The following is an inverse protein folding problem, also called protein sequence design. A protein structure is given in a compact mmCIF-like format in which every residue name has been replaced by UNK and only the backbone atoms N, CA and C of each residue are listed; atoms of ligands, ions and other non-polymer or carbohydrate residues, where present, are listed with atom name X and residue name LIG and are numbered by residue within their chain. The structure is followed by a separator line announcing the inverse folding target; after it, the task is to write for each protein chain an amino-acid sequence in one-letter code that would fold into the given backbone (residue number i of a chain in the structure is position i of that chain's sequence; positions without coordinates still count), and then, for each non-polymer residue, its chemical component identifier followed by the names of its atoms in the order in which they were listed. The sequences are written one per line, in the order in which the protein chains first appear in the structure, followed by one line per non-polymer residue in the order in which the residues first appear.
data_IF_833719852366
#
_entry.id   IF_833719852366
#
_cell.length_a   1.000
_cell.length_b   1.000
_cell.length_c   1.000
_cell.angle_alpha   90.00
_cell.angle_beta   90.00
_cell.angle_gamma   90.00
#
_symmetry.space_group_name_H-M   'P 1'
#
loop_
_entity.id
_entity.type
_entity.pdbx_description
1 polymer ?
#
# COMPACT_ATOMS: atom_id res chain seq x y z
N UNK A 1 -21.34 -45.72 -34.52
CA UNK A 1 -21.56 -44.92 -33.10
C UNK A 1 -20.76 -43.27 -33.49
N UNK A 2 -18.85 -43.65 -34.00
CA UNK A 2 -18.40 -42.46 -33.82
C UNK A 2 -18.77 -41.11 -34.39
N UNK A 3 -19.77 -41.31 -35.32
CA UNK A 3 -20.36 -39.98 -36.23
C UNK A 3 -21.16 -39.07 -35.46
N UNK A 4 -21.83 -40.11 -34.19
CA UNK A 4 -22.99 -39.58 -33.09
C UNK A 4 -21.70 -38.43 -32.06
N UNK A 5 -20.61 -39.18 -31.84
CA UNK A 5 -19.54 -38.91 -30.86
C UNK A 5 -19.25 -38.09 -31.07
N UNK A 6 -18.81 -37.51 -32.33
CA UNK A 6 -18.24 -36.43 -33.27
C UNK A 6 -19.24 -35.37 -32.90
N UNK A 7 -20.16 -35.19 -33.14
CA UNK A 7 -21.33 -33.86 -33.13
C UNK A 7 -21.42 -33.59 -31.72
N UNK A 8 -21.46 -34.62 -30.82
CA UNK A 8 -21.73 -34.48 -28.95
C UNK A 8 -20.53 -34.19 -28.40
N UNK A 9 -19.76 -34.09 -28.72
CA UNK A 9 -18.33 -33.27 -28.55
C UNK A 9 -18.10 -31.91 -29.18
N UNK A 10 -18.86 -31.64 -29.80
CA UNK A 10 -18.49 -30.63 -31.00
C UNK A 10 -19.54 -29.38 -29.87
N UNK A 11 -20.83 -29.90 -30.15
CA UNK A 11 -21.97 -29.15 -29.54
C UNK A 11 -21.65 -28.73 -27.75
N UNK A 12 -20.98 -29.91 -26.91
CA UNK A 12 -20.09 -29.53 -25.39
C UNK A 12 -19.18 -28.68 -25.62
N UNK A 13 -18.15 -28.77 -26.18
CA UNK A 13 -17.11 -27.68 -26.77
C UNK A 13 -17.85 -26.41 -26.81
N UNK A 14 -18.67 -26.13 -27.86
CA UNK A 14 -19.11 -25.24 -28.08
C UNK A 14 -20.01 -24.61 -27.00
N UNK A 15 -20.53 -25.06 -25.80
CA UNK A 15 -21.44 -24.84 -25.19
C UNK A 15 -20.46 -24.08 -24.11
N UNK A 16 -18.94 -24.67 -24.28
CA UNK A 16 -18.26 -24.27 -22.95
C UNK A 16 -17.45 -23.41 -23.94
N UNK A 17 -16.90 -23.21 -24.99
CA UNK A 17 -16.75 -22.14 -25.17
C UNK A 17 -17.87 -20.54 -25.27
N UNK A 18 -19.28 -20.79 -25.19
CA UNK A 18 -20.10 -19.67 -25.31
C UNK A 18 -20.24 -19.36 -23.92
N UNK A 19 -20.22 -20.28 -22.55
CA UNK A 19 -20.46 -20.02 -21.70
C UNK A 19 -18.93 -19.23 -20.93
N UNK A 20 -17.47 -19.53 -21.32
CA UNK A 20 -16.27 -18.64 -21.08
C UNK A 20 -16.71 -17.41 -21.69
N UNK A 21 -17.22 -17.18 -23.05
CA UNK A 21 -17.36 -16.30 -23.52
C UNK A 21 -18.35 -15.44 -23.00
N UNK A 22 -19.20 -15.90 -21.98
CA UNK A 22 -20.49 -15.21 -21.52
C UNK A 22 -19.49 -14.91 -20.19
N UNK A 23 -18.68 -15.51 -19.73
CA UNK A 23 -18.59 -15.31 -18.42
C UNK A 23 -16.94 -14.24 -18.34
N UNK A 24 -16.17 -14.03 -19.57
CA UNK A 24 -15.82 -13.16 -20.21
C UNK A 24 -16.00 -11.90 -20.43
N UNK A 25 -17.45 -11.94 -21.23
CA UNK A 25 -18.18 -10.87 -21.18
C UNK A 25 -18.67 -9.86 -19.82
N UNK A 26 -19.21 -10.63 -19.40
CA UNK A 26 -19.64 -10.14 -18.00
C UNK A 26 -18.89 -9.73 -17.58
N UNK A 27 -17.39 -10.21 -16.75
CA UNK A 27 -16.32 -9.93 -16.30
C UNK A 27 -15.75 -8.22 -17.13
N UNK A 28 -15.42 -8.12 -18.24
CA UNK A 28 -15.38 -7.09 -18.72
C UNK A 28 -16.38 -6.02 -19.37
N UNK A 29 -17.78 -6.18 -19.34
CA UNK A 29 -18.74 -5.63 -19.11
C UNK A 29 -18.59 -4.75 -17.74
N UNK A 30 -18.50 -5.40 -16.41
CA UNK A 30 -18.41 -4.85 -15.04
C UNK A 30 -17.37 -4.22 -14.92
N UNK A 31 -15.73 -4.71 -16.16
CA UNK A 31 -14.41 -3.82 -16.54
C UNK A 31 -15.21 -2.37 -16.39
N UNK A 32 -15.66 -2.55 -17.90
CA UNK A 32 -15.79 -0.79 -18.60
C UNK A 32 -16.83 -0.53 -17.77
N UNK A 33 -17.83 -0.48 -16.64
CA UNK A 33 -18.67 0.00 -16.17
C UNK A 33 -18.03 0.95 -14.89
N UNK A 34 -17.15 0.43 -14.26
CA UNK A 34 -16.29 0.23 -13.82
C UNK A 34 -15.07 1.79 -13.96
N UNK A 35 -14.61 1.01 -15.23
CA UNK A 35 -13.59 2.10 -15.93
C UNK A 35 -14.22 3.05 -16.23
N UNK A 36 -15.51 3.62 -16.78
CA UNK A 36 -16.30 4.52 -17.11
C UNK A 36 -16.78 5.16 -15.65
N UNK A 37 -17.09 4.58 -14.74
CA UNK A 37 -17.55 5.71 -12.74
C UNK A 37 -16.39 6.09 -12.63
N UNK A 38 -14.75 4.79 -12.92
CA UNK A 38 -13.92 5.37 -12.96
C UNK A 38 -12.74 7.15 -13.64
N UNK A 39 -13.43 6.69 -14.78
CA UNK A 39 -13.19 7.89 -15.60
C UNK A 39 -13.94 9.15 -15.08
N UNK A 40 -15.00 9.04 -14.90
CA UNK A 40 -16.22 10.02 -14.54
C UNK A 40 -15.39 10.40 -12.73
N UNK A 41 -15.05 9.18 -11.94
CA UNK A 41 -14.67 9.88 -10.35
C UNK A 41 -12.96 10.51 -10.82
N UNK A 42 -12.28 10.70 -11.81
CA UNK A 42 -10.88 10.91 -12.13
C UNK A 42 -11.45 12.10 -12.79
N UNK A 43 -12.36 12.48 -13.20
CA UNK A 43 -12.78 13.51 -14.29
C UNK A 43 -12.93 15.22 -13.11
N UNK A 44 -13.74 14.11 -12.12
CA UNK A 44 -14.57 15.01 -10.92
C UNK A 44 -13.58 15.22 -10.22
N UNK A 45 -12.80 14.21 -10.03
CA UNK A 45 -11.29 14.37 -9.20
C UNK A 45 -10.43 15.68 -9.55
N UNK A 46 -10.55 15.61 -10.82
CA UNK A 46 -9.55 16.87 -11.60
C UNK A 46 -10.30 17.94 -11.94
N UNK A 47 -11.68 18.05 -11.95
CA UNK A 47 -12.35 19.20 -11.87
C UNK A 47 -12.07 20.24 -10.88
N UNK A 48 -12.14 21.25 -10.83
CA UNK A 48 -11.71 22.18 -9.28
C UNK A 48 -13.02 22.56 -8.78
N UNK A 49 -13.53 21.85 -8.21
CA UNK A 49 -14.68 21.64 -6.87
C UNK A 49 -14.34 22.59 -6.03
N UNK A 50 -14.84 24.05 -5.83
CA UNK A 50 -15.08 25.07 -5.20
C UNK A 50 -15.71 24.68 -3.87
N UNK A 51 -15.38 23.24 -3.20
CA UNK A 51 -16.26 22.80 -2.15
C UNK A 51 -15.39 23.53 -0.99
N UNK A 52 -15.58 23.81 0.17
CA UNK A 52 -15.33 24.54 1.39
C UNK A 52 -14.64 23.27 2.21
N UNK A 53 -14.93 21.77 2.14
CA UNK A 53 -14.28 20.55 2.69
C UNK A 53 -13.01 20.57 2.28
N UNK A 54 -12.43 20.84 0.66
CA UNK A 54 -11.32 21.18 0.69
C UNK A 54 -10.40 22.28 1.94
N UNK A 55 -10.88 23.28 1.96
CA UNK A 55 -10.10 24.49 3.26
C UNK A 55 -10.22 23.85 4.25
N UNK A 56 -11.14 22.94 5.02
CA UNK A 56 -10.76 22.43 5.96
C UNK A 56 -9.69 21.54 5.98
N UNK A 57 -10.01 20.37 4.84
CA UNK A 57 -8.53 19.06 4.88
C UNK A 57 -7.23 20.20 4.81
N UNK A 58 -7.10 20.70 4.12
CA UNK A 58 -6.20 22.03 3.35
C UNK A 58 -5.42 22.79 4.70
N UNK A 59 -6.05 22.94 5.87
CA UNK A 59 -6.11 23.60 7.08
C UNK A 59 -5.41 22.86 7.96
N UNK A 60 -6.54 21.64 8.39
CA UNK A 60 -5.79 20.64 9.11
C UNK A 60 -4.26 20.21 8.57
N UNK A 61 -4.37 20.05 7.37
CA UNK A 61 -2.76 19.84 6.85
C UNK A 61 -1.37 21.10 6.85
N UNK A 62 -2.13 22.20 6.97
CA UNK A 62 -1.33 23.28 7.26
C UNK A 62 -1.27 23.83 8.60
N UNK A 63 -1.90 22.95 9.73
CA UNK A 63 -1.48 23.16 11.26
C UNK A 63 -0.68 21.88 11.66
N UNK A 64 -0.48 20.81 10.36
CA UNK A 64 0.71 20.18 10.98
C UNK A 64 2.20 20.00 10.14
N UNK A 65 2.50 21.37 10.52
CA UNK A 65 3.99 21.88 9.75
C UNK A 65 4.86 21.00 10.78
N UNK A 66 5.95 20.20 10.64
CA UNK A 66 6.96 19.33 10.99
C UNK A 66 7.07 19.44 12.27
N UNK A 67 7.46 18.43 13.15
CA UNK A 67 7.83 18.27 14.84
C UNK A 67 8.63 19.10 14.97
N UNK A 68 8.81 20.51 16.09
CA UNK A 68 10.30 21.06 16.50
C UNK A 68 10.86 21.32 18.19
N UNK A 69 9.48 20.66 18.54
CA UNK A 69 9.45 20.90 20.12
C UNK A 69 9.30 19.92 21.44
N UNK A 70 8.81 20.01 22.38
CA UNK A 70 8.61 19.06 23.38
C UNK A 70 7.15 18.97 23.30
N UNK A 71 6.36 19.60 22.89
CA UNK A 71 4.90 19.54 22.68
C UNK A 71 4.42 18.57 21.96
N UNK A 72 5.76 18.08 21.21
CA UNK A 72 5.70 16.93 19.33
C UNK A 72 5.24 15.73 20.37
N UNK A 73 6.28 15.17 20.97
CA UNK A 73 6.33 14.48 21.69
C UNK A 73 5.07 13.87 22.87
N UNK A 74 4.86 14.95 23.16
CA UNK A 74 3.48 14.47 24.26
C UNK A 74 2.23 14.24 23.22
N UNK A 75 2.32 15.38 22.00
CA UNK A 75 1.03 14.62 20.71
C UNK A 75 1.09 13.58 20.43
N UNK A 76 2.26 13.11 20.34
CA UNK A 76 2.86 11.37 20.09
C UNK A 76 2.03 10.45 21.22
N UNK A 77 2.50 10.77 22.34
CA UNK A 77 1.96 9.61 23.38
C UNK A 77 0.39 9.90 23.64
N UNK A 78 -0.33 11.02 23.51
CA UNK A 78 -1.40 11.20 23.58
C UNK A 78 -2.34 10.13 22.65
N UNK A 79 -1.95 10.37 21.32
CA UNK A 79 -1.91 9.22 19.97
C UNK A 79 -1.94 7.61 20.76
N UNK A 80 -0.51 7.35 20.81
CA UNK A 80 -0.41 6.36 21.30
C UNK A 80 -0.98 5.68 22.50
N UNK A 81 -1.78 6.12 23.23
CA UNK A 81 -2.98 6.12 24.27
C UNK A 81 -4.11 5.64 23.84
N UNK A 82 -4.38 6.79 23.36
CA UNK A 82 -5.60 6.49 22.41
C UNK A 82 -5.85 5.63 21.33
N UNK A 83 -4.80 5.22 20.55
CA UNK A 83 -4.74 4.42 19.32
C UNK A 83 -5.02 3.18 20.42
N UNK A 84 -4.06 2.65 21.04
CA UNK A 84 -4.10 1.28 22.41
C UNK A 84 -5.79 1.73 22.70
N UNK A 85 -6.18 2.60 23.19
CA UNK A 85 -7.12 2.36 23.69
C UNK A 85 -8.39 1.67 22.69
N UNK A 86 -8.60 2.89 21.36
CA UNK A 86 -9.43 1.91 20.31
C UNK A 86 -8.67 0.48 20.05
N UNK A 87 -7.73 0.25 19.96
CA UNK A 87 -7.29 -1.15 19.68
C UNK A 87 -7.30 -2.45 20.59
N UNK A 88 -8.01 -1.89 22.14
CA UNK A 88 -7.92 -3.00 23.01
C UNK A 88 -8.63 -4.58 22.76
N UNK A 89 -7.88 -5.17 23.17
CA UNK A 89 -8.22 -6.97 22.55
C UNK A 89 -8.13 -6.74 20.69
N UNK A 90 -8.09 -5.78 19.92
CA UNK A 90 -8.00 -6.64 18.67
C UNK A 90 -6.23 -6.86 18.55
N UNK A 91 -7.03 -7.95 17.20
CA UNK A 91 -5.65 -8.33 16.41
C UNK A 91 -5.24 -7.34 15.20
N UNK A 92 -4.63 -6.70 14.91
CA UNK A 92 -3.84 -5.68 13.77
C UNK A 92 -3.38 -6.92 12.90
N UNK A 93 -3.20 -6.74 11.76
CA UNK A 93 -2.44 -7.07 10.49
C UNK A 93 -2.14 -6.47 9.08
N UNK A 94 -0.74 -5.76 9.43
CA UNK A 94 -0.61 -5.44 8.53
C UNK A 94 0.04 -5.93 6.67
N UNK A 95 -0.52 -5.18 5.96
CA UNK A 95 -0.20 -6.31 4.19
C UNK A 95 0.09 -5.33 3.47
N UNK A 96 1.30 -5.85 2.97
CA UNK A 96 1.45 -5.18 1.95
C UNK A 96 3.19 -5.01 1.50
N UNK A 97 3.43 -4.21 0.76
CA UNK A 97 5.17 -4.66 0.13
C UNK A 97 6.29 -3.86 1.88
N UNK A 98 7.59 -3.51 1.53
CA UNK A 98 8.48 -2.85 2.07
C UNK A 98 8.05 -1.56 2.53
N UNK A 99 7.18 -0.82 2.06
CA UNK A 99 7.13 0.58 2.56
C UNK A 99 5.84 0.27 3.65
N UNK A 100 5.59 -0.94 3.61
CA UNK A 100 4.50 -1.30 4.48
C UNK A 100 4.98 -2.34 5.91
N UNK A 101 6.38 -2.48 5.55
CA UNK A 101 7.42 -2.74 6.95
C UNK A 101 7.95 -1.63 7.44
N UNK A 102 8.28 -0.80 6.78
CA UNK A 102 8.71 0.54 7.41
C UNK A 102 8.14 0.43 8.21
N UNK A 103 6.81 1.32 8.10
CA UNK A 103 5.55 1.53 8.89
C UNK A 103 5.08 0.96 10.16
N UNK A 104 4.97 -0.73 9.81
CA UNK A 104 5.42 -1.43 11.23
C UNK A 104 6.20 -1.34 11.96
N UNK A 105 7.34 -0.86 11.33
CA UNK A 105 8.48 -1.03 12.30
C UNK A 105 8.64 0.87 13.20
N UNK A 106 8.02 1.48 12.27
CA UNK A 106 7.95 3.00 12.96
C UNK A 106 6.80 3.03 14.26
N UNK A 107 5.93 2.20 13.93
CA UNK A 107 4.76 2.16 14.81
C UNK A 107 4.81 1.19 16.15
N UNK A 108 6.03 0.19 15.79
CA UNK A 108 6.26 -0.34 17.14
C UNK A 108 7.16 0.36 17.84
N UNK A 109 8.61 1.06 16.93
CA UNK A 109 8.95 2.30 18.01
C UNK A 109 8.64 3.51 18.70
N UNK A 110 7.52 3.80 18.30
CA UNK A 110 6.08 4.71 18.65
C UNK A 110 5.42 3.54 20.11
N UNK A 111 5.29 3.01 19.81
CA UNK A 111 4.59 2.10 20.63
C UNK A 111 5.60 1.48 21.95
N UNK A 112 7.06 1.76 22.05
CA UNK A 112 8.14 0.94 22.46
C UNK A 112 7.96 1.61 24.21
N UNK A 113 7.77 3.02 23.40
CA UNK A 113 8.00 3.48 25.04
C UNK A 113 6.49 4.22 25.47
N UNK A 114 5.74 3.42 25.22
CA UNK A 114 4.23 3.40 26.26
C UNK A 114 3.88 1.89 26.84
N UNK A 115 4.74 1.14 26.01
CA UNK A 115 4.58 -0.37 26.58
C UNK A 115 5.75 -1.21 27.80
N UNK A 116 6.70 0.19 27.78
CA UNK A 116 7.83 0.23 28.63
C UNK A 116 8.80 -1.13 28.13
N UNK A 117 8.87 -0.81 26.60
CA UNK A 117 9.39 -2.52 25.95
C UNK A 117 9.71 -2.21 24.40
N UNK A 118 11.09 -2.54 24.57
CA UNK A 118 11.74 -2.32 22.70
C UNK A 118 11.13 -3.49 21.89
N UNK A 119 10.29 -3.21 20.94
CA UNK A 119 9.98 -4.06 20.11
C UNK A 119 10.62 -4.73 18.77
N UNK A 120 11.55 -5.41 19.32
CA UNK A 120 12.25 -6.16 18.26
C UNK A 120 11.25 -7.01 17.08
N UNK A 121 11.60 -6.54 15.80
CA UNK A 121 11.10 -7.09 14.87
C UNK A 121 12.06 -7.88 14.27
N UNK A 122 12.14 -9.75 13.94
CA UNK A 122 13.15 -10.52 13.15
C UNK A 122 13.36 -10.17 11.92
N UNK A 123 12.85 -8.54 11.32
CA UNK A 123 13.31 -8.65 9.75
C UNK A 123 11.59 -8.60 8.70
N UNK A 124 11.79 -8.68 7.68
CA UNK A 124 10.64 -7.96 6.60
C UNK A 124 10.11 -9.45 6.40
N UNK A 125 10.88 -10.54 6.12
CA UNK A 125 10.33 -11.94 5.83
C UNK A 125 9.86 -12.69 6.68
N UNK A 126 10.73 -12.44 7.83
CA UNK A 126 10.29 -12.96 9.31
C UNK A 126 9.58 -12.86 10.39
N UNK A 127 8.46 -11.18 10.40
CA UNK A 127 7.99 -11.04 11.27
C UNK A 127 6.85 -12.10 11.76
N UNK A 128 6.64 -12.21 12.79
CA UNK A 128 6.05 -13.17 13.32
C UNK A 128 4.58 -12.76 14.35
N UNK A 129 4.84 -11.78 15.48
CA UNK A 129 3.74 -11.21 15.94
C UNK A 129 4.59 -10.09 17.13
N UNK A 130 4.05 -9.18 17.31
CA UNK A 130 3.92 -8.08 18.54
C UNK A 130 2.77 -8.40 19.59
N UNK A 131 3.10 -8.25 20.74
CA UNK A 131 2.19 -8.08 21.68
C UNK A 131 2.39 -6.27 22.42
N UNK A 132 1.32 -5.50 21.77
CA UNK A 132 1.43 -4.61 21.62
C UNK A 132 0.25 -4.08 23.13
N UNK A 133 0.49 -2.34 23.27
CA UNK A 133 -0.27 -1.51 24.67
C UNK A 133 -0.73 -2.29 25.47
N UNK A 134 0.54 -3.20 26.04
CA UNK A 134 0.76 -3.55 27.55
C UNK A 134 0.41 -2.51 28.51
N UNK A 135 -0.44 -2.53 29.42
CA UNK A 135 -0.22 -2.19 30.72
C UNK A 135 1.12 -1.94 31.43
N UNK A 136 1.59 -0.43 31.94
CA UNK A 136 3.04 -0.43 32.27
C UNK A 136 2.87 -1.34 33.77
N UNK A 137 4.55 -1.87 33.31
CA UNK A 137 4.79 -2.80 34.12
C UNK A 137 4.61 -4.86 33.74
N UNK A 138 3.70 -4.50 32.87
CA UNK A 138 3.57 -6.35 32.26
C UNK A 138 4.94 -6.64 31.56
N UNK A 139 6.06 -5.61 31.20
CA UNK A 139 6.42 -6.21 30.07
C UNK A 139 7.91 -6.77 30.56
N UNK A 140 7.91 -6.80 31.95
CA UNK A 140 9.22 -7.07 33.20
C UNK A 140 10.09 -8.45 32.66
N UNK A 141 8.54 -9.43 32.73
CA UNK A 141 8.47 -11.03 33.31
C UNK A 141 8.74 -11.90 31.82
N UNK A 142 8.15 -11.58 30.87
CA UNK A 142 8.16 -12.63 29.81
C UNK A 142 8.62 -12.55 28.73
N UNK A 143 9.84 -13.24 29.15
CA UNK A 143 10.33 -13.71 27.39
C UNK A 143 9.88 -13.64 26.10
N UNK A 144 10.52 -13.63 25.03
CA UNK A 144 10.13 -13.74 23.67
C UNK A 144 9.17 -15.01 23.35
N UNK A 145 7.79 -14.49 23.25
CA UNK A 145 6.66 -15.24 23.57
C UNK A 145 7.40 -16.08 22.10
N UNK A 146 7.03 -17.47 22.41
CA UNK A 146 6.62 -18.44 21.10
C UNK A 146 6.11 -18.50 20.34
N UNK A 147 4.75 -18.51 20.88
CA UNK A 147 3.87 -18.50 20.06
C UNK A 147 2.58 -17.42 20.74
N UNK A 148 1.60 -16.80 19.66
CA UNK A 148 0.59 -15.41 19.86
C UNK A 148 -0.28 -15.96 21.48
N UNK A 149 -0.56 -14.55 22.11
CA UNK A 149 -1.59 -14.76 23.01
C UNK A 149 -2.80 -15.35 21.98
N UNK A 150 -3.40 -15.76 23.13
CA UNK A 150 -5.08 -16.71 22.75
C UNK A 150 -5.79 -14.80 22.98
N UNK A 151 -7.25 -15.59 22.68
CA UNK A 151 -7.78 -14.03 22.87
C UNK A 151 -8.15 -13.52 24.61
N UNK A 152 -8.48 -14.69 25.11
CA UNK A 152 -8.83 -14.75 26.57
C UNK A 152 -7.46 -13.66 27.51
N UNK A 153 -5.93 -14.09 26.77
CA UNK A 153 -5.08 -13.39 27.10
C UNK A 153 -5.05 -11.80 26.72
N UNK A 154 -5.44 -11.29 25.90
CA UNK A 154 -5.45 -9.99 24.94
C UNK A 154 -6.80 -9.40 26.28
N UNK A 155 -7.63 -10.01 26.23
CA UNK A 155 -8.84 -9.31 27.11
C UNK A 155 -8.28 -9.41 28.46
N UNK A 156 -7.40 -10.53 29.29
CA UNK A 156 -7.07 -10.47 30.25
C UNK A 156 -5.88 -9.47 30.82
N UNK A 157 -5.25 -8.40 30.07
CA UNK A 157 -4.44 -7.34 29.51
C UNK A 157 -4.55 -6.56 29.20
N UNK A 158 -6.12 -6.04 28.48
CA UNK A 158 -6.77 -5.15 27.78
C UNK A 158 -5.57 -4.53 26.78
N UNK A 159 -5.24 -5.66 26.23
CA UNK A 159 -3.68 -5.50 24.94
C UNK A 159 -3.92 -6.06 23.68
N UNK A 160 -3.08 -5.87 22.58
CA UNK A 160 -3.38 -5.68 21.25
C UNK A 160 -2.43 -7.04 20.65
N UNK A 161 -2.72 -7.22 19.75
CA UNK A 161 -1.57 -8.52 18.48
C UNK A 161 -1.38 -7.43 17.22
N UNK A 162 -0.32 -7.03 17.15
CA UNK A 162 0.16 -6.79 15.78
C UNK A 162 0.95 -7.56 14.91
N UNK A 163 1.12 -7.83 13.97
CA UNK A 163 1.64 -8.72 12.93
C UNK A 163 2.08 -7.80 11.59
N UNK A 164 2.85 -7.98 10.83
CA UNK A 164 3.73 -7.10 9.57
C UNK A 164 3.48 -9.07 8.73
N UNK A 165 3.25 -9.00 7.27
CA UNK A 165 2.60 -9.72 6.38
C UNK A 165 3.65 -9.48 5.01
N UNK A 166 4.52 -10.16 4.18
CA UNK A 166 4.70 -9.12 3.20
C UNK A 166 3.94 -9.89 1.63
N UNK A 167 3.48 -8.44 1.15
CA UNK A 167 2.79 -9.41 0.06
C UNK A 167 3.14 -8.07 -1.45
N UNK A 168 3.77 -8.10 -1.68
CA UNK A 168 4.19 -7.17 -3.18
C UNK A 168 2.82 -6.65 -4.25
N UNK A 169 1.77 -7.63 -3.95
CA UNK A 169 0.94 -7.69 -5.07
C UNK A 169 -0.67 -7.92 -4.50
N UNK A 170 -0.17 -8.05 -2.74
CA UNK A 170 -1.69 -8.32 -2.30
C UNK A 170 -2.42 -9.41 -2.51
N UNK A 171 -1.53 -10.76 -3.05
CA UNK A 171 -1.82 -11.57 -3.86
C UNK A 171 -2.56 -12.85 -2.98
N UNK A 172 -4.07 -13.19 -3.54
CA UNK A 172 -4.72 -13.97 -2.23
C UNK A 172 -5.47 -15.85 -2.97
N UNK A 173 -5.02 -16.65 -2.23
CA UNK A 173 -5.32 -18.03 -2.80
C UNK A 173 -5.61 -18.61 -1.40
N UNK A 174 -7.12 -19.49 -1.49
CA UNK A 174 -7.48 -20.09 -0.15
C UNK A 174 -6.50 -21.45 0.40
N UNK A 175 -5.68 -21.49 -0.11
CA UNK A 175 -4.07 -22.31 -0.18
C UNK A 175 -2.87 -21.43 0.45
N UNK A 176 -2.17 -22.23 1.36
CA UNK A 176 -0.72 -21.67 1.62
C UNK A 176 -0.06 -22.35 1.33
N UNK A 177 -0.11 -23.46 0.51
CA UNK A 177 0.90 -24.27 -0.51
C UNK A 177 0.33 -23.85 -2.18
N UNK A 178 -0.41 -22.43 -2.40
CA UNK A 178 -0.09 -22.44 -3.40
C UNK A 178 1.04 -21.62 -3.60
N UNK A 179 1.57 -21.70 -5.48
CA UNK A 179 2.82 -21.77 -5.47
C UNK A 179 2.64 -19.75 -5.80
N UNK A 180 1.42 -18.83 -5.74
CA UNK A 180 1.27 -18.28 -5.01
C UNK A 180 2.21 -17.59 -3.85
N UNK A 181 2.40 -18.51 -3.67
CA UNK A 181 3.43 -18.25 -1.83
C UNK A 181 4.65 -19.18 -2.08
N UNK A 182 4.35 -20.27 -2.10
CA UNK A 182 5.76 -21.62 -2.60
C UNK A 182 6.57 -21.12 -3.57
N UNK A 183 6.50 -20.11 -4.50
CA UNK A 183 7.65 -20.41 -5.50
C UNK A 183 7.82 -19.12 -6.38
N UNK A 184 9.01 -18.52 -6.63
CA UNK A 184 9.51 -17.26 -7.11
C UNK A 184 8.90 -17.47 -8.26
N UNK A 185 7.83 -15.94 -8.31
CA UNK A 185 6.63 -15.43 -9.27
C UNK A 185 7.47 -14.48 -9.77
N UNK A 186 7.31 -14.53 -10.99
CA UNK A 186 7.56 -13.07 -11.94
C UNK A 186 6.51 -12.97 -12.50
N UNK A 187 6.48 -11.23 -12.56
CA UNK A 187 4.89 -10.80 -13.37
C UNK A 187 5.24 -10.67 -14.53
N UNK A 188 4.32 -11.64 -15.39
CA UNK A 188 4.64 -11.48 -17.09
C UNK A 188 4.44 -10.13 -17.44
N UNK A 189 4.07 -9.13 -16.79
CA UNK A 189 3.92 -7.56 -17.58
C UNK A 189 5.30 -6.90 -17.11
N UNK A 190 6.03 -7.23 -16.23
CA UNK A 190 6.88 -6.20 -15.63
C UNK A 190 8.27 -7.08 -15.96
N UNK A 191 8.37 -8.23 -15.74
CA UNK A 191 9.26 -9.16 -15.95
C UNK A 191 9.62 -9.17 -14.39
N UNK A 192 9.34 -8.30 -13.32
CA UNK A 192 9.65 -8.21 -12.34
C UNK A 192 9.54 -9.64 -11.06
N UNK A 193 10.42 -9.67 -10.07
CA UNK A 193 10.04 -11.11 -9.07
C UNK A 193 9.26 -10.09 -8.09
N UNK A 194 7.98 -10.96 -7.87
CA UNK A 194 7.21 -10.76 -6.67
C UNK A 194 7.48 -11.35 -6.12
N UNK A 195 7.18 -10.85 -4.15
CA UNK A 195 7.32 -11.23 -2.77
C UNK A 195 5.73 -11.58 -2.34
N UNK A 196 5.27 -12.54 -1.73
CA UNK A 196 4.02 -13.05 -1.41
C UNK A 196 3.66 -14.27 -0.43
N UNK A 197 3.57 -13.39 0.92
CA UNK A 197 4.12 -14.59 2.23
C UNK A 197 1.95 -14.95 2.64
N UNK A 198 1.84 -16.04 2.66
CA UNK A 198 0.02 -16.30 3.14
C UNK A 198 -0.18 -15.25 4.05
N UNK A 199 -1.18 -14.61 3.82
CA UNK A 199 -1.56 -13.58 4.48
C UNK A 199 -3.36 -13.92 4.95
N UNK A 200 -3.94 -14.49 4.40
CA UNK A 200 -5.13 -14.41 4.03
C UNK A 200 -5.96 -14.97 5.37
N UNK A 201 -5.39 -16.65 5.66
CA UNK A 201 -5.40 -16.89 7.56
C UNK A 201 -5.57 -16.06 8.82
N UNK A 202 -4.80 -15.03 8.12
CA UNK A 202 -4.68 -13.98 9.81
C UNK A 202 -5.57 -12.72 9.49
N UNK A 203 -5.86 -12.36 8.37
CA UNK A 203 -6.66 -11.37 7.82
C UNK A 203 -7.95 -12.13 8.60
N UNK A 204 -8.95 -13.17 8.13
CA UNK A 204 -9.41 -13.97 8.77
C UNK A 204 -9.45 -14.15 10.34
N UNK A 205 -8.56 -13.98 11.07
CA UNK A 205 -8.24 -13.63 12.67
C UNK A 205 -8.15 -12.12 12.79
N UNK A 206 -8.09 -10.91 12.11
CA UNK A 206 -8.15 -9.64 12.56
C UNK A 206 -8.66 -8.55 12.62
N UNK A 207 -9.34 -7.96 13.64
CA UNK A 207 -10.33 -7.25 13.77
C UNK A 207 -9.73 -6.02 12.92
N UNK A 208 -8.70 -5.85 12.58
CA UNK A 208 -8.10 -4.47 11.88
C UNK A 208 -7.47 -5.01 10.87
N UNK A 209 -7.27 -4.62 9.75
CA UNK A 209 -6.88 -4.87 8.51
C UNK A 209 -5.98 -4.44 7.82
N UNK A 210 -4.59 -3.61 8.10
CA UNK A 210 -4.30 -2.39 7.64
C UNK A 210 -3.62 -2.75 6.07
N UNK A 211 -3.58 -2.96 5.34
CA UNK A 211 -3.27 -3.10 3.80
C UNK A 211 -2.37 -1.71 2.73
N UNK A 212 -1.68 -2.21 2.41
CA UNK A 212 -1.31 -1.48 1.05
C UNK A 212 -1.31 -2.17 -0.25
N UNK A 213 -0.93 -1.46 -1.09
CA UNK A 213 0.12 -2.54 -2.61
C UNK A 213 0.56 -0.67 -3.43
N UNK A 214 2.00 -1.40 -3.90
CA UNK A 214 3.00 -0.64 -4.58
C UNK A 214 2.56 -0.60 -5.75
N UNK A 215 2.97 0.50 -6.09
CA UNK A 215 2.90 0.90 -7.63
C UNK A 215 3.17 -1.25 -8.23
N UNK A 216 2.17 -0.81 -9.67
CA UNK A 216 3.00 -1.86 -10.89
C UNK A 216 4.15 -0.99 -11.48
N UNK A 217 5.33 -1.55 -11.00
CA UNK A 217 6.50 -1.03 -11.36
C UNK A 217 6.72 -1.26 -13.02
N UNK A 218 7.62 -0.13 -13.82
CA UNK A 218 7.79 -0.48 -15.49
C UNK A 218 8.48 -1.75 -15.27
N UNK A 219 7.78 -2.16 -16.90
CA UNK A 219 9.05 -3.56 -17.80
C UNK A 219 10.58 -2.98 -17.30
N UNK A 220 10.89 -4.48 -17.00
CA UNK A 220 12.38 -4.45 -16.56
C UNK A 220 13.28 -4.18 -17.88
N UNK A 221 13.10 -4.41 -19.30
CA UNK A 221 13.71 -3.38 -20.13
C UNK A 221 13.49 -2.20 -20.31
N UNK A 222 12.91 -1.20 -19.28
CA UNK A 222 12.71 0.20 -19.31
C UNK A 222 13.89 1.05 -18.51
N UNK A 223 14.53 0.18 -17.74
CA UNK A 223 15.57 0.60 -16.80
C UNK A 223 17.37 0.19 -17.53
N UNK A 224 16.84 0.04 -18.36
CA UNK A 224 17.97 -0.13 -19.96
C UNK A 224 17.50 0.95 -20.89
N UNK A 225 16.41 2.08 -20.48
CA UNK A 225 15.88 2.97 -21.58
C UNK A 225 15.11 2.40 -22.34
N UNK A 226 14.69 0.75 -22.75
CA UNK A 226 13.84 0.55 -23.63
C UNK A 226 12.26 0.36 -23.28
N UNK A 227 11.69 1.87 -23.88
CA UNK A 227 10.51 2.09 -24.10
C UNK A 227 9.58 1.32 -24.93
N UNK A 228 10.04 0.67 -25.90
CA UNK A 228 8.94 0.15 -26.80
C UNK A 228 7.76 0.07 -26.53
N UNK A 229 7.29 -0.80 -25.42
CA UNK A 229 5.84 -1.21 -25.12
C UNK A 229 4.81 -0.31 -25.08
N UNK A 230 5.58 1.22 -24.77
CA UNK A 230 4.50 2.08 -24.82
C UNK A 230 3.95 2.39 -26.12
N UNK A 231 4.19 1.94 -26.89
CA UNK A 231 3.55 1.81 -28.70
C UNK A 231 2.39 0.52 -28.49
N UNK A 232 2.84 -0.65 -28.13
CA UNK A 232 1.67 -1.19 -28.01
C UNK A 232 0.14 -0.96 -26.64
N UNK A 233 0.08 0.19 -26.25
CA UNK A 233 -0.48 0.90 -25.25
C UNK A 233 -1.62 1.63 -25.58
N UNK A 234 -2.80 1.18 -25.78
CA UNK A 234 -4.39 1.87 -26.43
C UNK A 234 -4.10 3.50 -25.29
N UNK A 235 -3.99 4.56 -26.37
CA UNK A 235 -4.32 5.69 -26.04
C UNK A 235 -5.51 5.91 -25.79
N UNK A 236 -5.58 6.34 -24.35
CA UNK A 236 -6.83 6.70 -23.44
C UNK A 236 -6.43 8.79 -23.34
N UNK A 237 -5.73 8.69 -23.12
CA UNK A 237 -5.06 10.60 -22.82
C UNK A 237 -5.00 10.50 -24.20
N UNK A 238 -5.25 12.08 -24.18
CA UNK A 238 -5.15 13.04 -25.70
C UNK A 238 -4.14 12.83 -26.56
N UNK A 239 -4.59 13.72 -27.75
CA UNK A 239 -2.67 14.13 -28.96
C UNK A 239 -2.10 14.57 -28.44
N UNK A 240 -1.02 14.53 -27.93
CA UNK A 240 0.25 15.62 -27.52
C UNK A 240 0.73 14.96 -25.49
N UNK A 241 -0.45 14.88 -24.88
CA UNK A 241 -0.24 13.82 -23.69
C UNK A 241 1.15 13.02 -23.83
N UNK A 242 1.82 13.01 -22.83
CA UNK A 242 2.55 12.26 -22.09
C UNK A 242 2.32 10.32 -22.35
N UNK A 243 2.99 9.62 -23.42
CA UNK A 243 2.82 7.89 -23.34
C UNK A 243 3.38 7.32 -21.96
N UNK A 244 4.17 8.01 -21.47
CA UNK A 244 4.36 7.64 -19.93
C UNK A 244 2.84 7.89 -18.77
N UNK A 245 2.44 8.86 -19.16
CA UNK A 245 1.33 9.05 -18.07
C UNK A 245 0.11 8.43 -18.78
N UNK A 246 -0.22 7.64 -20.04
CA UNK A 246 -1.11 6.55 -20.63
C UNK A 246 -0.85 5.25 -20.41
N UNK A 247 0.41 5.05 -20.04
CA UNK A 247 0.91 3.21 -19.66
C UNK A 247 0.73 3.46 -18.40
N UNK A 248 1.20 4.46 -17.68
CA UNK A 248 0.56 4.53 -16.38
C UNK A 248 -0.92 4.81 -15.63
N UNK A 249 -1.74 5.44 -16.31
CA UNK A 249 -3.04 5.50 -16.74
C UNK A 249 -3.58 3.72 -16.81
N UNK A 250 -3.19 2.89 -17.78
CA UNK A 250 -3.85 2.22 -18.14
C UNK A 250 -3.27 0.81 -17.51
N UNK A 251 -2.03 1.05 -16.92
CA UNK A 251 -1.38 -0.15 -15.76
C UNK A 251 -2.36 0.23 -14.73
N UNK A 252 -2.56 1.46 -14.28
CA UNK A 252 -3.21 1.48 -12.67
C UNK A 252 -5.14 0.82 -13.37
N UNK A 253 -5.59 1.24 -14.31
CA UNK A 253 -6.89 0.76 -14.48
C UNK A 253 -7.09 -0.46 -15.10
N UNK A 254 -6.34 -1.36 -15.83
CA UNK A 254 -6.28 -2.70 -16.51
C UNK A 254 -5.76 -3.99 -15.80
N UNK A 255 -5.12 -3.42 -14.63
CA UNK A 255 -3.83 -4.75 -13.66
C UNK A 255 -4.14 -4.04 -12.64
N UNK A 256 -4.16 -2.82 -11.48
CA UNK A 256 -3.67 -2.73 -10.25
C UNK A 256 -4.93 -2.39 -9.73
N UNK A 257 -6.34 -2.00 -10.28
CA UNK A 257 -7.43 -1.65 -9.62
C UNK A 257 -8.29 -2.91 -9.39
N UNK A 258 -8.08 -3.84 -10.74
CA UNK A 258 -8.95 -5.39 -10.87
C UNK A 258 -8.23 -6.13 -10.05
N UNK A 259 -7.51 -6.69 -9.94
CA UNK A 259 -6.15 -7.59 -8.81
C UNK A 259 -6.36 -6.79 -7.51
N UNK A 260 -6.46 -5.07 -7.10
CA UNK A 260 -6.90 -5.00 -5.44
C UNK A 260 -8.58 -5.55 -5.05
N UNK A 261 -9.33 -4.83 -6.07
CA UNK A 261 -10.62 -5.53 -6.05
C UNK A 261 -10.97 -6.65 -5.79
N UNK A 262 -10.10 -7.59 -6.69
CA UNK A 262 -10.27 -9.13 -6.21
C UNK A 262 -9.84 -9.83 -4.94
N UNK A 263 -8.92 -9.12 -4.58
CA UNK A 263 -8.31 -9.70 -3.75
C UNK A 263 -9.08 -8.84 -2.14
N UNK A 264 -9.66 -8.43 -1.93
CA UNK A 264 -10.60 -7.49 -1.38
C UNK A 264 -11.69 -7.88 -1.33
N UNK A 265 -12.49 -9.25 -2.38
CA UNK A 265 -13.59 -9.80 -2.73
C UNK A 265 -13.61 -11.28 -1.80
N UNK A 266 -11.94 -11.86 -2.38
CA UNK A 266 -11.74 -12.95 -1.65
C UNK A 266 -10.93 -12.85 -0.29
N UNK A 267 -11.02 -12.17 0.82
CA UNK A 267 -11.29 -11.44 1.94
C UNK A 267 -12.10 -12.66 2.36
N UNK A 268 -13.21 -11.92 2.53
CA UNK A 268 -14.67 -11.87 3.28
C UNK A 268 -14.61 -10.99 4.25
N UNK A 269 -15.56 -10.07 4.29
CA UNK A 269 -15.28 -8.86 5.10
C UNK A 269 -15.95 -8.65 6.70
N UNK A 270 -16.86 -9.76 6.76
CA UNK A 270 -17.64 -9.72 8.05
C UNK A 270 -17.20 -9.11 9.47
N UNK A 271 -15.76 -9.69 9.58
CA UNK A 271 -15.86 -9.05 11.55
C UNK A 271 -14.74 -8.45 11.13
N UNK A 272 -14.22 -7.35 10.18
CA UNK A 272 -12.82 -7.04 10.26
C UNK A 272 -13.23 -5.35 9.31
N UNK A 273 -12.64 -4.63 10.24
CA UNK A 273 -12.56 -2.99 9.74
C UNK A 273 -10.76 -2.56 8.69
N UNK A 274 -11.35 -3.14 7.69
CA UNK A 274 -10.25 -3.18 6.45
C UNK A 274 -10.03 -1.57 6.18
N UNK A 275 -8.84 -1.58 6.70
CA UNK A 275 -7.71 0.27 6.44
C UNK A 275 -7.10 0.40 4.93
N UNK A 276 -6.92 1.18 4.38
CA UNK A 276 -5.91 1.37 3.70
C UNK A 276 -5.05 2.14 3.72
N UNK A 277 -3.54 2.10 4.05
CA UNK A 277 -2.51 3.15 4.46
C UNK A 277 -2.22 3.78 2.47
N UNK A 278 -1.90 4.98 2.46
CA UNK A 278 -1.33 5.51 1.42
C UNK A 278 0.25 4.90 0.95
N UNK A 279 0.51 4.79 -0.72
CA UNK A 279 1.92 4.71 -0.90
C UNK A 279 2.99 5.71 -0.64
N UNK A 280 3.91 5.96 0.27
CA UNK A 280 4.27 6.34 1.43
C UNK A 280 6.03 6.71 0.23
N UNK A 281 5.79 6.68 -1.05
CA UNK A 281 6.71 7.12 -1.65
C UNK A 281 6.94 8.60 -1.34
N UNK A 282 8.23 9.24 -1.29
CA UNK A 282 8.58 10.17 -0.89
C UNK A 282 8.26 11.40 -1.86
N UNK A 283 7.39 12.23 -2.12
CA UNK A 283 7.07 13.17 -3.40
C UNK A 283 8.19 14.16 -3.75
N UNK A 284 9.67 14.32 -4.15
CA UNK A 284 10.53 14.49 -4.66
C UNK A 284 10.11 15.83 -5.07
N UNK A 285 9.80 17.05 -4.26
CA UNK A 285 10.04 18.12 -4.24
C UNK A 285 10.56 18.94 -5.31
N UNK A 286 10.29 19.28 -6.77
CA UNK A 286 11.44 19.38 -7.67
C UNK A 286 12.44 20.54 -7.50
N UNK A 287 13.59 19.94 -7.24
CA UNK A 287 14.53 20.51 -7.46
C UNK A 287 15.65 20.63 -9.00
N UNK A 288 16.04 21.43 -9.61
CA UNK A 288 16.82 21.35 -10.53
C UNK A 288 17.55 20.43 -10.72
N UNK A 289 18.15 19.72 -11.38
CA UNK A 289 19.38 18.54 -11.65
C UNK A 289 20.30 18.35 -12.97
N UNK A 290 21.64 18.32 -12.89
CA UNK A 290 22.24 18.50 -13.24
C UNK A 290 23.68 17.30 -13.58
N UNK A 291 24.62 16.80 -13.86
CA UNK A 291 25.67 15.93 -14.43
C UNK A 291 25.54 14.36 -13.51
N UNK A 292 25.87 13.95 -13.75
CA UNK A 292 25.79 12.12 -13.69
C UNK A 292 24.82 10.99 -14.68
N UNK A 293 25.52 9.96 -14.50
CA UNK A 293 26.88 9.04 -14.70
C UNK A 293 26.11 7.65 -14.96
N UNK A 294 27.08 6.26 -15.68
CA UNK A 294 26.89 4.94 -16.12
C UNK A 294 26.47 4.02 -15.35
N UNK A 295 26.07 4.10 -14.31
CA UNK A 295 25.60 2.51 -13.92
C UNK A 295 24.03 2.83 -13.56
N UNK A 296 23.09 1.89 -14.31
CA UNK A 296 21.67 2.05 -13.96
C UNK A 296 21.25 1.35 -12.72
N UNK A 297 21.62 0.12 -11.95
CA UNK A 297 20.88 -0.90 -12.04
C UNK A 297 20.64 -0.64 -10.08
N UNK A 298 21.62 0.73 -9.95
CA UNK A 298 21.31 0.89 -8.38
C UNK A 298 20.01 1.68 -8.49
N UNK A 299 19.17 2.19 -9.41
CA UNK A 299 18.06 2.99 -9.14
C UNK A 299 17.11 2.50 -8.73
N UNK A 300 17.01 1.24 -9.09
CA UNK A 300 15.51 0.26 -8.89
C UNK A 300 15.11 0.07 -7.29
N UNK A 301 15.98 -0.43 -6.39
CA UNK A 301 16.36 -0.65 -5.18
C UNK A 301 16.61 0.49 -4.25
N UNK A 302 17.55 0.81 -4.58
CA UNK A 302 18.27 2.30 -3.95
C UNK A 302 18.21 3.99 -4.93
N UNK A 303 18.19 4.37 -4.05
CA UNK A 303 18.29 6.31 -4.76
C UNK A 303 19.62 6.57 -4.43
N UNK A 304 20.48 5.78 -3.97
CA UNK A 304 21.81 5.94 -3.40
C UNK A 304 22.60 6.35 -4.00
N UNK A 305 22.31 6.67 -5.68
CA UNK A 305 23.05 7.02 -6.50
C UNK A 305 23.99 8.20 -6.54
N UNK A 306 23.27 9.41 -6.22
CA UNK A 306 23.58 10.45 -6.76
C UNK A 306 23.66 11.04 -8.38
N UNK A 307 22.69 11.73 -8.69
CA UNK A 307 22.03 12.45 -9.84
C UNK A 307 22.00 11.05 -10.98
N UNK A 308 21.36 10.90 -11.92
CA UNK A 308 21.28 11.31 -13.12
C UNK A 308 20.77 12.58 -13.95
N UNK A 309 21.80 12.57 -15.03
CA UNK A 309 21.40 13.83 -16.27
C UNK A 309 20.51 13.81 -17.36
N UNK A 310 20.26 14.85 -18.02
CA UNK A 310 19.45 14.77 -19.32
C UNK A 310 18.46 13.47 -19.65
N UNK A 311 17.39 13.85 -19.00
CA UNK A 311 16.33 13.47 -19.53
C UNK A 311 14.91 14.67 -18.79
N UNK A 312 14.29 15.55 -19.57
CA UNK A 312 13.08 16.44 -18.98
C UNK A 312 12.08 15.50 -18.71
N UNK A 313 12.21 14.47 -18.74
CA UNK A 313 10.75 13.91 -18.73
C UNK A 313 10.67 12.26 -18.13
N UNK A 314 11.93 11.97 -17.67
CA UNK A 314 12.00 10.60 -16.52
C UNK A 314 10.90 10.66 -15.19
N UNK A 315 10.52 11.87 -14.85
CA UNK A 315 10.34 12.61 -13.78
C UNK A 315 8.47 12.02 -13.20
N UNK A 316 8.18 11.51 -14.56
CA UNK A 316 6.35 11.39 -14.07
C UNK A 316 6.32 9.86 -13.60
N UNK A 317 6.61 8.54 -14.23
CA UNK A 317 5.66 7.13 -13.94
C UNK A 317 5.80 6.91 -12.70
N UNK A 318 7.07 6.76 -11.79
CA UNK A 318 6.59 6.37 -10.45
C UNK A 318 5.54 7.31 -9.38
N UNK A 319 6.12 8.76 -9.93
CA UNK A 319 4.70 9.63 -9.37
C UNK A 319 3.81 9.64 -9.82
N UNK A 320 3.18 9.29 -10.89
CA UNK A 320 2.11 9.14 -11.43
C UNK A 320 0.93 8.25 -11.38
N UNK A 321 2.34 6.80 -11.09
CA UNK A 321 1.39 5.52 -10.73
C UNK A 321 0.98 5.81 -9.36
N UNK A 322 1.52 6.07 -8.48
CA UNK A 322 1.80 6.80 -6.98
C UNK A 322 0.28 7.67 -6.84
N UNK A 323 0.33 8.79 -7.53
CA UNK A 323 -0.65 9.98 -7.50
C UNK A 323 -1.61 8.95 -8.00
N UNK A 324 -2.32 8.64 -9.27
CA UNK A 324 -3.28 8.11 -10.01
C UNK A 324 -3.80 6.94 -8.22
N UNK A 325 -3.14 6.15 -8.18
CA UNK A 325 -2.69 5.38 -7.33
C UNK A 325 -3.80 5.91 -5.67
N UNK A 326 -2.84 6.42 -5.35
CA UNK A 326 -3.25 7.18 -3.80
C UNK A 326 -4.19 8.16 -3.93
N UNK A 327 -4.94 8.61 -5.33
CA UNK A 327 -5.83 9.48 -5.34
C UNK A 327 -7.51 8.98 -6.13
N UNK A 328 -7.10 7.63 -6.51
CA UNK A 328 -8.13 6.96 -6.94
C UNK A 328 -8.62 5.83 -6.42
N UNK A 329 -7.55 5.72 -5.53
CA UNK A 329 -7.95 4.26 -4.11
C UNK A 329 -8.80 5.56 -2.92
N UNK A 330 -8.49 6.65 -2.72
CA UNK A 330 -9.53 7.42 -1.89
C UNK A 330 -10.81 7.50 -2.12
N UNK A 331 -11.19 7.71 -3.45
CA UNK A 331 -12.74 7.56 -3.77
C UNK A 331 -13.16 5.88 -4.28
N UNK A 332 -12.54 5.17 -4.54
CA UNK A 332 -13.03 4.14 -4.76
C UNK A 332 -13.33 2.78 -4.17
N UNK A 333 -12.00 2.99 -2.71
CA UNK A 333 -12.00 1.95 -1.59
C UNK A 333 -13.03 2.05 -0.78
N UNK A 334 -13.59 3.43 -0.48
CA UNK A 334 -14.66 3.60 0.44
C UNK A 334 -16.30 3.49 -0.07
N UNK A 335 -16.24 2.92 -1.18
CA UNK A 335 -17.11 2.15 -1.81
C UNK A 335 -17.60 0.46 -1.87
N UNK A 336 -16.31 0.09 -1.40
CA UNK A 336 -16.10 -1.15 -1.17
C UNK A 336 -15.87 -1.36 0.42
N UNK A 337 -16.04 -0.09 1.18
CA UNK A 337 -16.55 -0.09 2.49
C UNK A 337 -14.59 -0.58 3.35
N UNK A 338 -13.74 -0.17 2.66
CA UNK A 338 -12.71 0.21 2.86
C UNK A 338 -11.83 1.45 2.93
N UNK A 339 -11.50 1.64 4.45
CA UNK A 339 -11.24 2.85 4.94
C UNK A 339 -9.55 3.47 4.23
N UNK A 340 -10.03 4.51 3.74
CA UNK A 340 -8.99 5.31 3.11
C UNK A 340 -7.98 6.15 4.61
N UNK A 341 -6.43 5.89 4.85
CA UNK A 341 -6.38 6.40 6.17
C UNK A 341 -5.48 8.03 5.10
N UNK A 342 -5.88 9.28 5.81
CA UNK A 342 -5.60 10.69 4.84
C UNK A 342 -3.92 10.47 5.05
N UNK A 343 -3.25 11.45 3.93
CA UNK A 343 -2.08 11.62 3.57
C UNK A 343 -1.88 12.86 4.56
N UNK A 344 -1.76 13.09 6.07
CA UNK A 344 -0.77 14.10 6.40
C UNK A 344 0.70 13.68 6.76
N UNK A 345 0.93 14.31 5.46
CA UNK A 345 2.28 14.94 5.03
C UNK A 345 2.82 16.06 5.29
N UNK A 346 4.01 16.23 5.68
CA UNK A 346 4.03 17.49 5.76
C UNK A 346 4.30 18.68 4.53
N UNK A 347 3.70 19.59 4.80
CA UNK A 347 3.18 20.58 3.63
C UNK A 347 4.65 21.04 2.65
N UNK A 348 5.65 21.25 3.28
CA UNK A 348 6.94 20.90 2.68
C UNK A 348 8.26 20.05 3.35
N UNK A 349 9.12 19.77 2.85
CA UNK A 349 10.08 19.22 2.68
C UNK A 349 10.69 20.06 3.72
N UNK A 350 11.43 19.81 4.78
CA UNK A 350 12.19 20.58 5.91
C UNK A 350 13.24 21.27 4.92
N UNK A 351 13.93 22.86 4.80
CA UNK A 351 15.07 23.00 4.23
C UNK A 351 16.42 21.86 4.29
N UNK A 352 16.42 21.84 5.65
CA UNK A 352 17.26 20.92 6.34
C UNK A 352 17.65 19.33 5.76
N UNK A 353 17.36 19.15 4.62
CA UNK A 353 17.11 17.89 3.71
C UNK A 353 18.69 17.42 2.98
N UNK A 354 19.70 17.95 3.80
CA UNK A 354 20.74 17.57 3.20
C UNK A 354 21.88 16.71 3.87
N UNK A 355 21.16 15.65 4.46
CA UNK A 355 21.31 14.72 5.12
C UNK A 355 22.20 13.70 4.19
N UNK A 356 23.57 13.60 5.05
CA UNK A 356 24.95 12.14 4.42
C UNK A 356 24.24 11.36 4.07
N UNK A 357 22.83 10.84 4.56
CA UNK A 357 22.79 9.50 4.76
C UNK A 357 22.70 8.22 3.61
N UNK A 358 22.63 6.84 3.69
CA UNK A 358 22.19 6.06 2.64
C UNK A 358 20.86 5.89 1.68
N UNK A 359 21.39 6.91 0.54
CA UNK A 359 20.48 8.17 -0.12
C UNK A 359 19.08 7.47 -0.71
N UNK A 360 18.07 5.81 -0.36
CA UNK A 360 18.00 5.41 -0.81
C UNK A 360 16.14 5.68 -1.49
N UNK A 361 15.92 6.70 -0.89
CA UNK A 361 14.77 7.39 -0.71
C UNK A 361 13.02 6.56 -0.37
N UNK A 362 13.76 5.48 0.09
CA UNK A 362 12.45 4.66 0.72
C UNK A 362 12.57 4.50 2.30
N UNK A 363 13.40 4.54 2.68
CA UNK A 363 14.08 4.75 4.18
C UNK A 363 14.01 6.60 4.34
N UNK A 364 13.00 6.98 4.76
CA UNK A 364 13.19 7.58 5.59
C UNK A 364 14.08 7.29 7.18
N UNK A 365 14.97 7.65 7.39
CA UNK A 365 15.85 7.13 8.56
C UNK A 365 14.78 7.24 9.62
N UNK A 366 14.60 6.34 10.94
CA UNK A 366 13.74 6.46 11.61
C UNK A 366 13.44 7.30 12.49
N UNK A 367 14.78 7.73 13.35
CA UNK A 367 15.27 9.16 13.63
C UNK A 367 14.68 10.12 13.24
N UNK A 368 14.36 10.42 12.00
CA UNK A 368 14.09 11.48 11.21
C UNK A 368 12.66 12.19 11.55
N UNK A 369 12.57 13.59 11.59
CA UNK A 369 11.44 14.49 11.91
C UNK A 369 10.33 13.99 10.66
N UNK A 370 10.65 13.70 9.82
CA UNK A 370 9.49 13.08 8.74
C UNK A 370 9.44 11.82 8.89
N UNK A 371 9.99 10.15 9.72
CA UNK A 371 9.51 9.25 10.25
C UNK A 371 8.59 9.58 11.07
N UNK A 372 8.98 10.38 12.16
CA UNK A 372 7.80 10.59 13.26
C UNK A 372 6.93 11.47 12.78
N UNK A 373 6.78 12.18 11.87
CA UNK A 373 5.35 13.19 11.33
C UNK A 373 4.60 12.31 10.65
N UNK A 374 5.27 11.00 9.86
CA UNK A 374 4.51 9.47 9.57
C UNK A 374 3.90 8.76 10.47
N UNK A 375 4.64 8.60 11.37
CA UNK A 375 3.84 8.29 13.03
C UNK A 375 2.98 8.70 13.28
N UNK A 376 2.95 9.79 13.29
CA UNK A 376 1.64 10.56 14.23
C UNK A 376 0.51 11.05 12.97
N UNK A 377 0.87 11.12 11.72
CA UNK A 377 -0.27 11.18 10.85
C UNK A 377 -0.68 9.58 10.94
N UNK A 378 -0.20 8.64 10.39
CA UNK A 378 -0.71 7.26 11.07
C UNK A 378 -1.64 7.02 12.50
N UNK A 379 -1.15 7.40 13.24
CA UNK A 379 -1.83 7.29 14.45
C UNK A 379 -3.29 8.33 14.62
N UNK A 380 -3.36 8.97 14.01
CA UNK A 380 -4.22 10.24 13.51
C UNK A 380 -5.04 9.80 13.06
N UNK A 381 -4.71 9.31 12.01
CA UNK A 381 -5.89 8.40 10.76
C UNK A 381 -6.46 7.20 11.29
N UNK A 382 -5.92 7.01 12.48
CA UNK A 382 -6.32 5.21 13.20
C UNK A 382 -7.26 5.88 13.96
N UNK A 383 -7.00 6.81 14.61
CA UNK A 383 -7.66 7.09 16.13
C UNK A 383 -9.07 7.43 15.25
N UNK A 384 -9.23 8.95 14.61
CA UNK A 384 -10.36 8.91 13.59
C UNK A 384 -11.41 8.01 12.85
N UNK A 385 -10.45 7.05 12.24
CA UNK A 385 -11.19 5.66 11.58
C UNK A 385 -11.89 4.39 12.55
N UNK A 386 -11.00 4.27 14.03
CA UNK A 386 -11.31 3.35 14.24
C UNK A 386 -12.16 3.66 15.63
N UNK A 387 -12.51 5.26 15.50
CA UNK A 387 -13.63 6.07 16.61
C UNK A 387 -15.12 5.60 15.39
N UNK A 388 -14.54 5.75 14.18
CA UNK A 388 -16.33 5.53 13.39
C UNK A 388 -16.39 3.92 12.74
N UNK A 389 -15.49 3.11 13.40
CA UNK A 389 -15.94 1.47 12.70
C UNK A 389 -15.37 0.52 13.97
#
# INVERSE_FOLDING_TARGET
MALRLRRVFRLVLASLFVSLYVLFRIKVQNTQAVVDELLDAIVQAHTPQTSHTSESFWRIQNELTAPKSPRDFRLQTDLVEQTCSLLRTKRVLLVGPQTTYYLHSLWLDALSAHDDKAHECSGIDHCRFHHICLPPGYATSQSRYKAPPKDEKLVSTNSSLMRYVLSTSLYTASSKNDAGYTEPIIDPRTGIRLKNAFWLHYARQSQVLLLNRGPIPAPKPTYAGNWSFLEDIPRYLRPGDSLIANAAFHATTTFFIPEVLHSLHQFGRENATVLWHPSWYNGFVARPFERISDDPWASYYNLQGKRISTCGTEFDLKFLTVYMQNYVLEKLLPLHGVYFLPRFGPARAPKDWESPGPKDGLRYPMESSNARAMVVSLLKSLVVVLDQA
#
